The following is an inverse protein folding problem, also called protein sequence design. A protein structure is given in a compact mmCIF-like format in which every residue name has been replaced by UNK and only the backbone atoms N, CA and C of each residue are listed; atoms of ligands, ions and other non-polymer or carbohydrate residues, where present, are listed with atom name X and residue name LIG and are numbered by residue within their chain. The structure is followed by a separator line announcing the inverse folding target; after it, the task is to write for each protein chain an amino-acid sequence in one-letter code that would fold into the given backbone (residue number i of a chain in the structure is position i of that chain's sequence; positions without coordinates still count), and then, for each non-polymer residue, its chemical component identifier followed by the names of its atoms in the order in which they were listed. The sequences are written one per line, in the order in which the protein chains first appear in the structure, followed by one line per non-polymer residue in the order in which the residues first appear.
data_IF_029003674213
#
_entry.id   IF_029003674213
#
_cell.length_a   1.000
_cell.length_b   1.000
_cell.length_c   1.000
_cell.angle_alpha   90.00
_cell.angle_beta   90.00
_cell.angle_gamma   90.00
#
_symmetry.space_group_name_H-M   'P 1'
#
loop_
_entity.id
_entity.type
_entity.pdbx_description
1 polymer ?
#
# COMPACT_ATOMS: atom_id res chain seq x y z
N UNK A 1 -5.40 6.49 11.51
CA UNK A 1 -5.87 5.17 12.54
C UNK A 1 -5.47 5.41 13.97
N UNK A 2 -5.96 5.21 14.83
CA UNK A 2 -5.75 5.30 16.72
C UNK A 2 -5.11 4.47 17.12
N UNK A 3 -4.50 4.26 18.30
CA UNK A 3 -3.42 2.93 18.62
C UNK A 3 -4.57 1.63 18.88
N UNK A 4 -5.46 2.05 19.46
CA UNK A 4 -6.73 1.07 19.49
C UNK A 4 -7.25 0.43 18.52
N UNK A 5 -7.50 1.35 17.00
CA UNK A 5 -8.45 1.11 16.40
C UNK A 5 -7.10 0.06 15.28
N UNK A 6 -5.75 0.48 15.15
CA UNK A 6 -4.55 -0.38 14.67
C UNK A 6 -4.64 -1.55 15.33
N UNK A 7 -4.89 -2.08 16.40
CA UNK A 7 -5.17 -3.41 17.44
C UNK A 7 -6.66 -4.42 16.60
N UNK A 8 -7.48 -3.34 16.98
CA UNK A 8 -8.56 -4.30 15.82
C UNK A 8 -8.42 -4.66 14.62
N UNK A 9 -7.91 -3.89 14.16
CA UNK A 9 -7.91 -4.03 12.26
C UNK A 9 -6.59 -4.97 12.01
N UNK A 10 -5.28 -5.23 12.85
CA UNK A 10 -4.98 -6.21 12.91
C UNK A 10 -5.50 -7.33 13.54
N UNK A 11 -6.56 -7.68 14.57
CA UNK A 11 -7.21 -9.01 14.58
C UNK A 11 -7.99 -8.89 13.41
N UNK A 12 -8.65 -8.06 12.89
CA UNK A 12 -9.37 -8.49 11.35
C UNK A 12 -8.37 -9.07 10.77
N UNK A 13 -7.37 -8.72 10.11
CA UNK A 13 -6.25 -9.05 9.16
C UNK A 13 -6.19 -10.79 9.59
N UNK A 14 -5.52 -10.74 10.90
CA UNK A 14 -5.27 -12.49 11.30
C UNK A 14 -6.44 -13.34 11.04
N UNK A 15 -8.03 -12.89 11.26
CA UNK A 15 -9.04 -13.52 11.10
C UNK A 15 -8.85 -14.03 10.00
N UNK A 16 -8.63 -12.48 8.66
CA UNK A 16 -8.68 -12.80 7.37
C UNK A 16 -7.63 -13.70 6.64
N UNK A 17 -6.39 -13.80 7.29
CA UNK A 17 -5.39 -14.58 7.28
C UNK A 17 -5.74 -16.30 7.00
N UNK A 18 -6.16 -16.62 8.56
CA UNK A 18 -6.80 -18.01 8.76
C UNK A 18 -7.96 -18.51 8.35
N UNK A 19 -8.73 -17.66 7.24
CA UNK A 19 -9.74 -18.39 7.38
C UNK A 19 -10.22 -19.14 5.73
N UNK A 20 -10.52 -20.30 6.03
CA UNK A 20 -10.25 -20.72 5.08
C UNK A 20 -11.90 -21.52 4.45
N UNK A 21 -11.96 -21.77 3.68
CA UNK A 21 -13.84 -21.66 3.09
C UNK A 21 -14.17 -23.49 3.46
N UNK A 22 -12.93 -23.98 3.30
CA UNK A 22 -13.40 -25.55 3.67
C UNK A 22 -13.27 -25.58 5.36
N UNK A 23 -13.21 -24.98 5.86
CA UNK A 23 -12.82 -25.21 7.81
C UNK A 23 -13.84 -24.12 8.19
N UNK A 24 -14.67 -24.78 8.61
CA UNK A 24 -15.67 -23.83 9.37
C UNK A 24 -15.10 -23.21 11.07
N UNK A 25 -14.16 -23.87 11.44
CA UNK A 25 -13.86 -23.74 12.43
C UNK A 25 -13.16 -22.11 12.65
N UNK A 26 -12.74 -22.15 11.23
CA UNK A 26 -11.84 -20.61 10.98
C UNK A 26 -13.15 -19.72 10.89
N UNK A 27 -14.19 -19.34 11.01
CA UNK A 27 -15.21 -18.96 10.32
C UNK A 27 -15.53 -17.55 11.53
N UNK A 28 -15.23 -18.39 12.90
CA UNK A 28 -15.45 -17.57 13.92
C UNK A 28 -16.93 -16.95 14.28
N UNK A 29 -17.59 -17.94 13.84
CA UNK A 29 -19.01 -17.23 14.18
C UNK A 29 -19.52 -16.67 12.90
N UNK A 30 -18.58 -16.65 11.68
CA UNK A 30 -19.52 -16.14 10.94
C UNK A 30 -20.32 -16.87 9.75
N UNK A 31 -20.79 -16.48 8.92
CA UNK A 31 -21.49 -17.87 7.67
C UNK A 31 -20.95 -16.91 6.45
N UNK A 32 -20.14 -17.04 5.85
CA UNK A 32 -19.50 -16.46 4.55
C UNK A 32 -20.26 -16.17 3.60
N UNK A 33 -21.21 -17.04 3.26
CA UNK A 33 -22.27 -17.58 2.03
C UNK A 33 -23.75 -16.21 2.37
N UNK A 34 -23.83 -15.77 3.69
CA UNK A 34 -25.00 -15.34 4.30
C UNK A 34 -24.67 -14.06 5.26
N UNK A 35 -23.55 -13.36 5.87
CA UNK A 35 -23.03 -12.91 6.81
C UNK A 35 -22.58 -11.50 5.51
N UNK A 36 -22.91 -10.63 5.93
CA UNK A 36 -22.33 -9.42 5.08
C UNK A 36 -21.09 -8.73 5.55
N UNK A 37 -20.57 -8.38 4.52
CA UNK A 37 -19.43 -7.62 5.09
C UNK A 37 -19.64 -6.75 6.07
N UNK A 38 -20.88 -5.76 5.99
CA UNK A 38 -20.85 -4.61 7.14
C UNK A 38 -20.65 -5.42 8.25
N UNK A 39 -21.53 -6.02 8.70
CA UNK A 39 -21.77 -7.23 9.91
C UNK A 39 -19.95 -8.36 10.27
N UNK A 40 -19.07 -8.34 9.32
CA UNK A 40 -17.99 -8.37 9.43
C UNK A 40 -17.26 -7.77 10.02
N UNK A 41 -17.28 -6.12 9.53
CA UNK A 41 -16.62 -5.29 9.88
C UNK A 41 -17.32 -4.57 11.03
N UNK A 42 -18.23 -4.92 11.63
CA UNK A 42 -19.19 -4.55 12.94
C UNK A 42 -18.56 -5.20 13.96
N UNK A 43 -18.48 -6.92 13.77
CA UNK A 43 -17.83 -7.98 14.73
C UNK A 43 -16.54 -6.93 15.43
N UNK A 44 -15.61 -6.62 14.19
CA UNK A 44 -14.66 -6.02 14.91
C UNK A 44 -14.08 -4.94 15.29
N UNK A 45 -15.65 -3.91 15.33
CA UNK A 45 -15.19 -2.89 15.86
C UNK A 45 -14.52 -1.57 14.73
N UNK A 46 -14.73 -1.81 13.34
CA UNK A 46 -13.82 -0.44 12.85
C UNK A 46 -14.42 0.58 11.82
N UNK A 47 -13.83 1.25 12.66
CA UNK A 47 -14.51 2.60 11.96
C UNK A 47 -13.95 2.37 10.43
N UNK A 48 -15.45 3.84 9.91
CA UNK A 48 -15.56 4.10 8.55
C UNK A 48 -14.15 4.08 7.49
N UNK A 49 -13.40 5.15 8.17
CA UNK A 49 -12.20 5.24 7.15
C UNK A 49 -11.15 3.60 6.95
N UNK A 50 -11.13 2.83 7.90
CA UNK A 50 -10.76 1.38 8.05
C UNK A 50 -11.69 0.72 7.14
N UNK A 51 -12.60 0.72 7.07
CA UNK A 51 -13.76 0.55 6.31
C UNK A 51 -13.49 0.47 4.50
N UNK A 52 -13.66 1.98 4.50
CA UNK A 52 -13.05 2.19 3.22
C UNK A 52 -11.93 2.15 2.68
N UNK A 53 -10.78 2.73 3.26
CA UNK A 53 -9.76 1.82 3.12
C UNK A 53 -9.40 0.07 2.67
N UNK A 54 -9.86 -0.75 3.70
CA UNK A 54 -9.96 -1.83 3.91
C UNK A 54 -10.44 -2.49 2.29
N UNK A 55 -11.82 -1.99 1.84
CA UNK A 55 -12.97 -2.02 0.82
C UNK A 55 -12.04 -1.84 -0.33
N UNK A 56 -11.18 -0.38 -0.60
CA UNK A 56 -10.71 -0.02 -1.56
C UNK A 56 -9.78 -0.39 -1.78
N UNK A 57 -8.79 -0.28 -1.27
CA UNK A 57 -7.42 -0.34 -0.75
C UNK A 57 -6.46 -1.66 -1.11
N UNK A 58 -7.45 -2.66 -0.16
CA UNK A 58 -7.13 -4.35 0.04
C UNK A 58 -8.29 -5.02 -1.04
N UNK A 59 -9.45 -5.00 -0.77
CA UNK A 59 -10.20 -5.81 -1.44
C UNK A 59 -10.38 -5.41 -3.51
N UNK A 60 -9.76 -3.88 -3.53
CA UNK A 60 -10.17 -3.00 -4.74
C UNK A 60 -11.96 -3.00 -5.18
N UNK A 61 -12.37 -3.03 -4.40
CA UNK A 61 -13.83 -2.96 -5.28
C UNK A 61 -13.88 -1.00 -5.19
N UNK A 62 -14.89 -1.03 -6.50
CA UNK A 62 -14.66 0.37 -7.34
C UNK A 62 -15.94 1.32 -5.94
N UNK A 63 -16.96 1.01 -5.62
CA UNK A 63 -17.73 1.31 -5.02
C UNK A 63 -18.29 0.28 -3.44
N UNK A 64 -19.08 1.09 -2.28
CA UNK A 64 -19.63 0.48 -1.67
C UNK A 64 -20.83 -0.74 -1.87
N UNK A 65 -20.91 -0.87 -2.84
CA UNK A 65 -21.97 -2.10 -2.72
C UNK A 65 -21.43 -3.50 -2.18
N UNK A 66 -20.37 -3.86 -2.23
CA UNK A 66 -19.64 -5.07 -1.47
C UNK A 66 -20.42 -5.23 -0.08
N UNK A 67 -20.47 -4.06 0.66
CA UNK A 67 -20.30 -4.11 1.89
C UNK A 67 -22.11 -4.87 2.59
N UNK A 68 -23.00 -5.03 1.94
CA UNK A 68 -24.35 -5.39 1.63
C UNK A 68 -24.39 -6.75 1.19
N UNK A 69 -23.11 -7.26 0.33
CA UNK A 69 -22.65 -8.91 -0.07
C UNK A 69 -22.32 -9.48 1.15
N UNK A 70 -22.26 -11.29 0.35
CA UNK A 70 -21.80 -12.01 1.36
C UNK A 70 -20.44 -11.67 1.65
N UNK A 71 -19.86 -11.77 3.04
CA UNK A 71 -18.61 -11.40 3.06
C UNK A 71 -16.97 -12.49 2.54
N UNK A 72 -17.80 -13.67 1.43
CA UNK A 72 -16.84 -14.80 1.32
C UNK A 72 -15.68 -13.98 0.48
N UNK A 73 -16.46 -13.37 -0.65
CA UNK A 73 -15.78 -13.10 -1.49
C UNK A 73 -14.75 -11.83 -1.52
N UNK A 74 -15.74 -11.00 -0.69
CA UNK A 74 -14.69 -9.56 0.02
C UNK A 74 -13.00 -10.79 1.14
N UNK A 75 -13.26 -10.97 1.85
CA UNK A 75 -12.19 -11.92 2.21
C UNK A 75 -11.38 -12.20 1.48
N UNK A 76 -11.76 -13.19 0.63
CA UNK A 76 -10.77 -13.46 -0.21
C UNK A 76 -10.12 -12.67 -1.07
N UNK A 77 -10.56 -11.57 -1.46
CA UNK A 77 -9.64 -10.67 -1.78
C UNK A 77 -8.48 -9.92 -1.47
N UNK A 78 -9.42 -9.51 0.15
CA UNK A 78 -8.07 -9.36 1.35
C UNK A 78 -7.10 -10.08 1.44
N UNK A 79 -7.65 -11.95 1.42
CA UNK A 79 -6.51 -12.50 1.79
C UNK A 79 -5.86 -12.83 0.79
N UNK A 80 -5.94 -12.95 -0.99
CA UNK A 80 -5.37 -12.57 -1.99
C UNK A 80 -3.95 -11.60 -2.02
N UNK A 81 -4.53 -10.20 -2.06
CA UNK A 81 -3.74 -9.11 -1.54
C UNK A 81 -2.83 -8.90 -0.53
N UNK A 82 -3.06 -9.76 0.76
CA UNK A 82 -2.16 -9.91 1.33
C UNK A 82 -1.35 -11.32 1.27
N UNK A 83 -1.75 -12.87 0.42
CA UNK A 83 -0.90 -13.59 0.14
C UNK A 83 0.15 -13.14 -1.27
N UNK A 84 -0.26 -12.16 -2.55
CA UNK A 84 0.22 -11.85 -3.25
C UNK A 84 1.51 -10.74 -2.52
N UNK A 85 1.21 -9.78 -1.43
CA UNK A 85 2.22 -9.20 -0.72
C UNK A 85 3.60 -10.32 0.01
N UNK A 86 3.24 -10.91 0.34
CA UNK A 86 3.52 -12.32 0.91
C UNK A 86 4.29 -13.08 0.12
N UNK A 87 4.09 -13.56 -1.28
CA UNK A 87 4.26 -14.52 -2.14
C UNK A 87 5.33 -14.00 -3.22
N UNK A 88 4.67 -12.70 -3.86
CA UNK A 88 4.93 -12.35 -5.18
C UNK A 88 5.29 -10.66 -5.66
N UNK A 89 5.48 -10.00 -4.43
CA UNK A 89 5.32 -9.03 -4.41
C UNK A 89 4.73 -8.01 -5.24
N UNK A 90 3.43 -8.08 -5.85
CA UNK A 90 2.91 -7.47 -6.73
C UNK A 90 1.97 -6.69 -6.31
N UNK A 91 2.29 -5.22 -6.20
CA UNK A 91 1.57 -4.32 -5.70
C UNK A 91 0.49 -3.55 -6.62
N UNK A 92 -0.41 -3.23 -6.07
CA UNK A 92 -1.66 -2.30 -6.85
C UNK A 92 -2.13 -1.30 -6.16
N UNK A 93 -1.55 0.27 -7.11
CA UNK A 93 -1.89 1.60 -6.03
C UNK A 93 -2.99 2.19 -7.31
N UNK A 94 -4.01 2.37 -6.78
CA UNK A 94 -5.43 3.42 -6.86
C UNK A 94 -5.22 4.44 -6.76
N UNK A 95 -5.45 5.40 -8.00
CA UNK A 95 -5.91 6.68 -7.39
C UNK A 95 -6.81 7.19 -8.54
N UNK A 96 -7.63 8.32 -8.34
CA UNK A 96 -8.70 8.62 -9.27
C UNK A 96 -8.45 10.24 -9.17
N UNK A 97 -9.61 11.06 -10.10
CA UNK A 97 -9.73 12.10 -10.35
C UNK A 97 -10.03 12.90 -8.92
N UNK A 98 -10.30 12.01 -7.47
CA UNK A 98 -10.11 12.55 -5.93
C UNK A 98 -8.93 13.26 -5.93
N UNK A 99 -7.68 13.28 -6.71
CA UNK A 99 -6.42 13.14 -6.37
C UNK A 99 -5.47 13.92 -7.49
N UNK A 100 -7.19 14.62 -8.81
CA UNK A 100 -6.42 15.42 -9.65
C UNK A 100 -5.79 15.05 -10.31
N UNK A 101 -5.53 13.53 -10.99
CA UNK A 101 -4.57 12.93 -11.77
C UNK A 101 -5.05 12.48 -12.86
N UNK A 102 -6.60 12.29 -12.90
CA UNK A 102 -7.47 11.97 -13.95
C UNK A 102 -9.01 12.28 -14.07
N UNK A 103 -9.27 12.76 -15.30
CA UNK A 103 -10.67 12.97 -15.44
C UNK A 103 -11.99 12.65 -14.55
N UNK A 104 -12.80 13.03 -14.79
CA UNK A 104 -14.07 12.74 -13.47
C UNK A 104 -14.38 11.22 -13.90
N UNK A 105 -14.84 10.17 -12.86
CA UNK A 105 -15.57 9.37 -13.52
C UNK A 105 -14.33 7.98 -13.84
N UNK A 106 -13.09 8.63 -13.98
CA UNK A 106 -11.45 7.70 -14.23
C UNK A 106 -10.65 7.35 -13.07
N UNK A 107 -10.31 6.70 -13.30
CA UNK A 107 -9.18 5.56 -12.44
C UNK A 107 -8.40 5.09 -12.79
N UNK A 108 -6.89 5.83 -12.11
CA UNK A 108 -5.34 4.99 -12.66
C UNK A 108 -5.38 3.54 -11.85
N UNK A 109 -5.19 2.85 -12.11
CA UNK A 109 -4.42 1.68 -11.57
C UNK A 109 -3.02 1.14 -11.45
N UNK A 110 -1.98 1.40 -10.87
CA UNK A 110 -0.43 1.19 -11.44
C UNK A 110 -0.24 -0.27 -10.34
N UNK A 111 0.04 -1.11 -11.50
CA UNK A 111 0.65 -2.97 -10.96
C UNK A 111 2.09 -2.78 -11.32
N UNK A 112 2.51 -3.05 -10.08
CA UNK A 112 4.49 -3.30 -10.03
C UNK A 112 4.75 -4.62 -9.64
N UNK A 113 5.91 -4.93 -10.00
CA UNK A 113 6.29 -6.03 -9.28
C UNK A 113 7.81 -6.35 -9.69
N UNK A 114 8.73 -7.26 -9.05
CA UNK A 114 9.94 -7.33 -9.79
C UNK A 114 9.59 -9.01 -10.56
N UNK A 115 10.06 -8.46 -11.59
CA UNK A 115 10.70 -9.28 -12.77
C UNK A 115 11.56 -10.62 -12.21
N UNK A 116 10.19 -12.03 -12.80
CA UNK A 116 10.88 -13.36 -12.05
C UNK A 116 11.05 -14.37 -13.61
N UNK A 117 10.13 -13.73 -14.60
CA UNK A 117 10.17 -14.71 -15.32
C UNK A 117 10.77 -14.29 -16.57
N UNK A 118 10.62 -14.95 -18.33
CA UNK A 118 10.65 -14.51 -19.47
C UNK A 118 9.66 -14.46 -19.42
N UNK A 119 8.44 -14.09 -18.85
CA UNK A 119 7.15 -13.53 -19.37
C UNK A 119 6.34 -12.62 -18.35
N UNK A 120 6.75 -11.23 -18.42
CA UNK A 120 6.64 -10.37 -17.08
C UNK A 120 4.59 -9.66 -17.08
N UNK A 121 4.22 -9.75 -18.27
CA UNK A 121 2.95 -9.83 -18.26
C UNK A 121 2.04 -10.75 -17.57
N UNK A 122 2.58 -12.08 -17.83
CA UNK A 122 1.77 -12.89 -17.14
C UNK A 122 1.60 -12.86 -15.48
N UNK A 123 3.10 -12.67 -15.07
CA UNK A 123 3.24 -12.52 -13.44
C UNK A 123 2.15 -11.40 -12.67
N UNK A 124 1.90 -10.38 -13.38
CA UNK A 124 0.88 -9.09 -13.35
C UNK A 124 -0.53 -9.49 -13.21
N UNK A 125 -0.87 -10.82 -13.95
CA UNK A 125 -2.29 -11.30 -14.45
C UNK A 125 -2.87 -11.66 -13.28
N UNK A 126 -2.97 -12.20 -12.04
CA UNK A 126 -3.74 -12.18 -11.07
C UNK A 126 -4.39 -10.55 -10.33
N UNK A 127 -3.78 -9.54 -10.83
CA UNK A 127 -3.62 -8.23 -10.60
C UNK A 127 -4.93 -7.32 -11.75
N UNK A 128 -4.18 -7.91 -12.51
CA UNK A 128 -5.36 -7.71 -14.05
C UNK A 128 -6.57 -7.79 -13.64
N UNK A 129 -6.75 -9.47 -13.86
CA UNK A 129 -7.86 -10.24 -13.55
C UNK A 129 -8.88 -9.09 -12.58
N UNK A 130 -8.05 -8.94 -11.29
CA UNK A 130 -9.24 -7.85 -10.44
C UNK A 130 -9.72 -6.12 -10.91
N UNK A 131 -9.29 -5.74 -11.95
CA UNK A 131 -9.21 -4.60 -12.40
C UNK A 131 -9.85 -4.53 -13.44
N UNK A 132 -10.12 -5.76 -14.49
CA UNK A 132 -11.57 -5.44 -15.25
C UNK A 132 -12.50 -5.12 -15.11
N UNK A 133 -13.06 -4.51 -15.95
CA UNK A 133 -12.79 -4.09 -17.29
C UNK A 133 -12.07 -2.90 -17.66
N UNK A 134 -10.79 -2.97 -18.11
CA UNK A 134 -9.63 -1.78 -18.56
C UNK A 134 -9.58 -1.37 -19.45
N UNK A 135 -9.68 -0.22 -19.61
CA UNK A 135 -9.90 0.84 -20.92
C UNK A 135 -8.58 0.72 -21.95
N UNK A 136 -7.40 0.99 -21.00
CA UNK A 136 -6.11 0.67 -21.85
C UNK A 136 -5.11 0.57 -20.86
N UNK A 137 -4.01 -0.05 -21.18
CA UNK A 137 -3.09 -0.83 -20.22
C UNK A 137 -2.03 -0.17 -21.05
N UNK A 138 -0.88 0.31 -20.41
CA UNK A 138 0.52 1.04 -20.36
C UNK A 138 1.29 0.16 -19.74
N UNK A 139 2.78 -0.89 -20.46
CA UNK A 139 3.32 -1.59 -20.08
C UNK A 139 4.99 -0.84 -20.04
N UNK A 140 5.54 -1.03 -18.92
CA UNK A 140 7.04 -0.60 -19.06
C UNK A 140 7.92 -2.10 -18.41
N UNK A 141 8.92 -1.82 -18.19
CA UNK A 141 9.61 -2.89 -17.59
C UNK A 141 11.20 -1.48 -17.40
N UNK A 142 11.66 -1.63 -16.03
CA UNK A 142 12.85 -0.57 -15.76
C UNK A 142 14.07 -1.79 -15.32
N UNK A 143 14.82 -1.66 -15.56
CA UNK A 143 16.22 -2.36 -14.65
C UNK A 143 16.54 -1.41 -13.43
N UNK A 144 17.22 -2.13 -12.49
CA UNK A 144 16.87 -1.64 -10.85
C UNK A 144 18.84 -1.49 -10.72
N UNK A 145 19.28 -0.50 -10.31
CA UNK A 145 20.15 -0.20 -10.10
C UNK A 145 20.57 0.45 -8.74
N UNK A 146 21.88 0.12 -8.12
CA UNK A 146 22.70 0.37 -7.15
C UNK A 146 23.61 0.73 -7.04
N UNK A 147 24.57 1.80 -6.08
CA UNK A 147 25.72 2.15 -6.04
C UNK A 147 26.85 1.15 -5.74
N UNK A 148 27.50 1.07 -6.61
CA UNK A 148 28.92 0.02 -6.72
C UNK A 148 30.02 0.46 -5.14
N UNK A 149 29.75 1.95 -5.19
CA UNK A 149 30.87 2.51 -4.49
C UNK A 149 29.97 3.44 -3.45
N UNK A 150 30.30 3.40 -2.19
CA UNK A 150 29.17 4.56 -1.06
C UNK A 150 29.71 5.80 -1.06
N UNK A 151 30.52 6.29 -1.80
CA UNK A 151 30.88 7.87 -2.17
C UNK A 151 31.73 8.30 -0.65
N UNK A 152 32.16 7.24 0.21
CA UNK A 152 32.77 8.11 0.92
C UNK A 152 34.08 8.51 1.10
N UNK A 153 34.64 7.90 -0.13
CA UNK A 153 36.47 8.31 -0.22
C UNK A 153 36.31 9.39 -1.65
N UNK A 154 35.44 8.69 -2.56
CA UNK A 154 35.24 9.40 -3.66
C UNK A 154 34.37 10.99 -3.89
N UNK A 155 33.35 11.01 -2.56
CA UNK A 155 32.92 12.06 -2.07
C UNK A 155 31.51 12.10 -3.77
N UNK A 156 31.04 11.06 -3.86
CA UNK A 156 30.28 11.10 -5.23
C UNK A 156 29.06 9.93 -4.70
N UNK A 157 27.71 10.60 -4.21
CA UNK A 157 26.51 9.62 -3.46
C UNK A 157 25.49 9.66 -4.80
N UNK A 158 25.72 8.40 -4.76
CA UNK A 158 24.47 7.61 -5.79
C UNK A 158 23.72 7.31 -5.52
N UNK A 159 22.16 7.39 -5.56
CA UNK A 159 21.10 6.72 -4.81
C UNK A 159 20.47 5.32 -5.38
N UNK A 160 19.82 4.53 -4.98
CA UNK A 160 19.23 3.13 -5.55
C UNK A 160 17.92 3.63 -6.46
N UNK A 161 18.10 3.01 -7.71
CA UNK A 161 16.50 3.30 -8.29
C UNK A 161 15.16 3.02 -7.96
N UNK A 162 14.45 3.59 -8.03
CA UNK A 162 12.95 2.99 -7.23
C UNK A 162 12.54 1.51 -7.40
N UNK A 163 12.24 0.44 -6.34
CA UNK A 163 12.06 -0.27 -6.15
C UNK A 163 10.06 -0.56 -6.72
N UNK A 164 9.84 -1.66 -6.93
CA UNK A 164 8.11 -1.55 -6.96
C UNK A 164 6.94 -1.52 -6.17
N UNK A 165 7.60 -1.08 -5.00
CA UNK A 165 7.08 -0.67 -4.14
C UNK A 165 5.87 0.36 -4.07
N UNK A 166 4.97 0.06 -3.87
CA UNK A 166 3.96 1.35 -4.40
C UNK A 166 4.09 2.35 -2.60
N UNK A 167 4.93 2.24 -2.03
CA UNK A 167 5.34 3.39 -1.08
C UNK A 167 6.24 3.65 -0.61
N UNK A 168 7.09 4.90 -0.45
CA UNK A 168 7.72 5.70 0.33
C UNK A 168 8.79 4.92 1.34
N UNK A 169 8.94 3.96 1.85
CA UNK A 169 9.97 3.28 2.78
C UNK A 169 11.26 2.70 2.59
N UNK A 170 11.68 2.33 1.40
CA UNK A 170 12.99 1.62 1.21
C UNK A 170 13.20 3.08 0.20
N UNK A 171 12.87 4.17 -0.36
CA UNK A 171 12.88 5.71 -0.37
C UNK A 171 13.25 6.24 0.39
N UNK A 172 12.76 6.35 1.25
CA UNK A 172 12.76 7.20 2.93
C UNK A 172 14.46 6.77 3.46
N UNK A 173 14.43 4.90 3.65
CA UNK A 173 16.13 4.50 3.76
C UNK A 173 16.98 4.82 3.55
N UNK A 174 17.30 5.01 1.77
CA UNK A 174 17.59 5.18 0.85
C UNK A 174 18.43 6.75 0.88
N UNK A 175 17.51 8.00 1.38
CA UNK A 175 17.61 9.10 1.47
C UNK A 175 18.48 9.52 2.55
N UNK A 176 17.97 8.55 3.89
CA UNK A 176 18.40 8.55 5.25
C UNK A 176 20.47 8.01 4.75
N UNK A 177 20.19 6.95 4.41
CA UNK A 177 21.66 6.23 3.90
C UNK A 177 22.42 7.28 3.12
N UNK A 178 22.48 7.75 2.24
CA UNK A 178 22.84 8.83 1.50
C UNK A 178 22.99 10.16 2.77
N UNK A 179 22.60 10.71 3.30
CA UNK A 179 22.93 11.62 4.11
C UNK A 179 23.58 11.49 5.13
N UNK A 180 23.50 10.08 6.39
CA UNK A 180 24.37 9.97 7.03
C UNK A 180 25.87 9.87 5.96
N UNK A 181 25.81 9.07 5.02
CA UNK A 181 27.07 8.99 4.03
C UNK A 181 27.39 10.17 3.96
N UNK A 182 27.31 11.17 3.85
CA UNK A 182 27.23 12.63 3.07
C UNK A 182 27.75 13.45 4.87
N UNK A 183 26.86 13.43 5.60
CA UNK A 183 27.16 14.13 6.70
C UNK A 183 28.02 13.15 8.07
N UNK A 184 28.01 11.88 8.33
CA UNK A 184 28.79 11.53 8.98
C UNK A 184 28.15 10.87 10.62
N UNK A 185 26.33 11.35 10.41
CA UNK A 185 25.60 11.29 10.99
C UNK A 185 24.54 10.62 10.98
N UNK A 186 23.94 10.53 11.97
CA UNK A 186 22.17 10.51 11.32
C UNK A 186 21.61 11.17 11.46
N UNK A 187 20.79 11.18 10.07
CA UNK A 187 19.05 12.19 10.14
C UNK A 187 18.16 12.76 11.08
N UNK A 188 18.67 13.73 11.77
CA UNK A 188 17.81 14.21 13.34
C UNK A 188 16.45 15.27 12.92
N UNK A 189 15.61 14.34 12.85
CA UNK A 189 13.97 14.89 12.40
C UNK A 189 13.87 16.61 13.71
N UNK A 190 14.72 16.22 14.76
CA UNK A 190 14.43 17.13 15.70
C UNK A 190 15.16 18.97 15.71
N UNK A 191 15.98 18.40 14.66
CA UNK A 191 16.69 19.81 14.09
C UNK A 191 15.94 20.50 12.92
N UNK A 192 14.94 19.62 12.58
CA UNK A 192 14.21 20.31 10.84
C UNK A 192 12.97 21.19 11.88
N UNK A 193 12.95 20.73 12.84
CA UNK A 193 11.20 21.33 13.29
C UNK A 193 11.91 22.81 14.27
N UNK A 194 12.98 22.89 14.45
CA UNK A 194 13.48 24.39 15.24
C UNK A 194 14.04 25.13 14.15
N UNK A 195 14.00 24.98 13.03
CA UNK A 195 14.16 25.95 11.97
C UNK A 195 12.94 26.30 11.16
N UNK A 196 11.49 25.60 11.44
CA UNK A 196 10.26 26.01 11.30
C UNK A 196 9.85 27.42 11.50
N UNK A 197 10.56 27.73 12.89
CA UNK A 197 10.64 29.13 13.72
C UNK A 197 11.25 30.11 12.97
N UNK A 198 12.25 29.98 12.02
CA UNK A 198 13.22 30.81 11.76
C UNK A 198 12.89 31.21 9.88
N UNK A 199 11.74 30.54 9.09
CA UNK A 199 11.93 30.77 7.90
C UNK A 199 10.70 31.82 7.47
N UNK A 200 10.26 32.60 8.35
CA UNK A 200 9.48 33.12 8.13
C UNK A 200 10.12 34.98 9.22
N UNK A 201 10.76 35.50 8.21
CA UNK A 201 11.52 37.01 9.02
C UNK A 201 10.21 37.89 9.32
N UNK A 202 9.14 38.17 9.71
CA UNK A 202 8.45 39.05 10.72
C UNK A 202 9.50 39.69 11.52
N UNK A 203 10.17 40.68 10.99
CA UNK A 203 11.00 41.60 11.71
C UNK A 203 9.07 42.18 12.59
N UNK A 204 9.19 42.08 13.66
CA UNK A 204 8.26 43.13 14.49
C UNK A 204 9.33 44.32 14.44
N UNK A 205 8.07 45.28 14.09
CA UNK A 205 8.41 46.65 14.02
C UNK A 205 7.66 46.98 15.46
N UNK A 206 8.66 47.52 16.80
CA UNK A 206 7.95 48.44 17.35
C UNK A 206 7.17 49.77 16.95
#
# INVERSE_FOLDING_TARGET
MGLFEKRRFRKFLVYVANFDENDPRTFEGVDPKKTTMRDVYKKFDLGQDVIDFTGHALALYRTDDYLDQPCQETINRIKLYSESLARYDIYVCMISSAHNVAAQGKYIAIVSTTVETGDPEREIKPALDLLEPIEQKFVSISDLFAPTDLGTESQIFISRTYDATTHFETTCDDIKDIYKRMMGSEFDFEEMKRKKNDIYGEQEQQ
#
